data_IF_530161583325
#
_entry.id   IF_530161583325
#
_cell.length_a   1.000
_cell.length_b   1.000
_cell.length_c   1.000
_cell.angle_alpha   90.00
_cell.angle_beta   90.00
_cell.angle_gamma   90.00
#
_symmetry.space_group_name_H-M   'P 1'
#
loop_
_entity.id
_entity.type
_entity.pdbx_description
1 polymer ?
#
# COMPACT_ATOMS: atom_id res chain seq x y z
N UNK A 1 16.97 52.95 -26.30
CA UNK A 1 16.53 51.63 -26.62
C UNK A 1 17.51 50.71 -26.67
N UNK A 2 18.29 49.64 -25.77
CA UNK A 2 18.49 48.33 -26.55
C UNK A 2 18.83 48.02 -25.04
N UNK A 3 17.95 46.38 -24.27
CA UNK A 3 18.31 45.97 -23.20
C UNK A 3 19.43 44.45 -23.58
N UNK A 4 20.80 44.65 -22.96
CA UNK A 4 21.10 43.67 -22.54
C UNK A 4 20.20 42.89 -22.03
N UNK A 5 20.59 41.45 -22.60
CA UNK A 5 19.98 39.73 -22.15
C UNK A 5 20.34 39.30 -21.44
N UNK A 6 20.47 39.36 -20.21
CA UNK A 6 20.96 38.36 -19.40
C UNK A 6 20.47 36.77 -19.64
N UNK A 7 21.47 35.85 -20.08
CA UNK A 7 21.04 34.33 -20.47
C UNK A 7 21.23 34.12 -18.40
N UNK A 8 20.06 33.33 -18.28
CA UNK A 8 19.59 32.59 -17.27
C UNK A 8 20.12 31.42 -17.41
N UNK A 9 20.96 30.48 -17.28
CA UNK A 9 21.51 29.08 -17.23
C UNK A 9 20.77 28.54 -15.86
N UNK A 10 19.05 28.05 -16.75
CA UNK A 10 18.90 27.21 -15.33
C UNK A 10 19.45 25.94 -15.11
N UNK A 11 20.09 25.53 -14.74
CA UNK A 11 20.55 24.09 -13.86
C UNK A 11 19.58 23.44 -13.56
N UNK A 12 19.14 22.18 -14.11
CA UNK A 12 18.08 21.43 -14.16
C UNK A 12 18.56 20.07 -13.54
N UNK A 13 18.21 20.53 -11.85
CA UNK A 13 19.15 19.28 -11.25
C UNK A 13 17.91 18.13 -11.65
N UNK A 14 18.95 17.37 -12.56
CA UNK A 14 17.93 16.16 -12.59
C UNK A 14 18.24 15.33 -11.22
N UNK A 15 17.34 15.19 -10.31
CA UNK A 15 16.93 14.17 -9.43
C UNK A 15 16.85 13.01 -9.94
N UNK A 16 18.21 12.10 -10.21
CA UNK A 16 18.13 10.80 -10.16
C UNK A 16 17.60 10.51 -8.95
N UNK A 17 16.55 9.96 -9.01
CA UNK A 17 15.85 9.58 -7.59
C UNK A 17 16.39 8.12 -7.63
N UNK A 18 17.20 8.24 -6.48
CA UNK A 18 18.26 6.61 -6.04
C UNK A 18 16.78 5.97 -5.04
N UNK A 19 16.38 5.27 -6.19
CA UNK A 19 15.35 4.16 -5.16
C UNK A 19 16.32 3.84 -3.73
N UNK A 20 15.86 3.71 -3.09
CA UNK A 20 16.29 3.04 -1.66
C UNK A 20 16.58 1.84 -1.43
N UNK A 21 17.30 1.04 -1.03
CA UNK A 21 17.34 -0.38 -1.51
C UNK A 21 16.34 -1.07 -0.26
N UNK A 22 15.34 -0.08 0.09
CA UNK A 22 14.22 -0.60 0.74
C UNK A 22 13.09 -0.39 -0.42
N UNK A 23 13.21 0.48 -0.93
CA UNK A 23 12.35 0.32 -2.24
C UNK A 23 12.16 -0.20 -3.32
N UNK A 24 13.33 -1.08 -3.21
CA UNK A 24 13.64 -2.11 -4.29
C UNK A 24 13.49 -3.21 -3.75
N UNK A 25 13.57 -3.70 -2.36
CA UNK A 25 13.31 -4.86 -1.61
C UNK A 25 11.40 -4.74 -1.70
N UNK A 26 10.82 -3.43 -1.63
CA UNK A 26 9.44 -3.52 -1.21
C UNK A 26 8.72 -3.66 -3.21
N UNK A 27 9.17 -3.39 -3.82
CA UNK A 27 8.98 -3.71 -5.32
C UNK A 27 9.33 -5.07 -5.85
N UNK A 28 10.34 -5.47 -5.33
CA UNK A 28 10.28 -7.09 -5.86
C UNK A 28 9.70 -8.10 -4.70
N UNK A 29 9.34 -7.52 -3.77
CA UNK A 29 8.06 -8.61 -2.82
C UNK A 29 7.01 -7.90 -3.25
N UNK A 30 6.84 -7.02 -3.98
CA UNK A 30 4.94 -6.73 -4.46
C UNK A 30 5.30 -7.73 -5.94
N UNK A 31 6.00 -7.21 -6.93
CA UNK A 31 5.95 -8.05 -8.13
C UNK A 31 6.34 -9.82 -8.00
N UNK A 32 7.11 -10.27 -7.16
CA UNK A 32 6.80 -11.64 -6.92
C UNK A 32 5.44 -12.29 -6.14
N UNK A 33 4.56 -11.69 -4.99
CA UNK A 33 3.60 -11.58 -4.80
C UNK A 33 2.31 -11.41 -5.37
N UNK A 34 2.38 -10.77 -6.41
CA UNK A 34 1.31 -10.13 -7.81
C UNK A 34 0.39 -9.20 -6.65
N UNK A 35 1.34 -8.48 -6.08
CA UNK A 35 0.29 -7.51 -5.29
C UNK A 35 0.77 -6.15 -5.49
N UNK A 36 -0.36 -5.09 -5.56
CA UNK A 36 -0.45 -4.03 -5.61
C UNK A 36 -0.75 -2.90 -4.57
N UNK A 37 -0.01 -1.89 -4.09
CA UNK A 37 -0.34 -0.92 -2.81
C UNK A 37 -1.31 0.23 -3.31
N UNK A 38 -2.46 0.81 -2.49
CA UNK A 38 -3.06 2.29 -1.99
C UNK A 38 -2.78 2.46 -1.64
N UNK A 39 -1.51 3.73 -1.07
CA UNK A 39 -1.54 3.85 0.34
C UNK A 39 -2.21 5.75 0.29
N UNK A 40 -2.88 5.86 1.78
CA UNK A 40 -3.30 7.07 2.23
C UNK A 40 -1.87 7.74 2.88
N UNK A 41 -2.02 8.86 3.65
CA UNK A 41 -1.13 9.64 4.28
C UNK A 41 -0.69 9.24 5.61
N UNK A 42 0.26 9.77 6.01
CA UNK A 42 0.46 8.76 7.13
C UNK A 42 -0.21 9.95 8.49
N UNK A 43 -0.49 9.21 9.74
CA UNK A 43 -1.02 9.83 10.42
C UNK A 43 -1.10 9.29 11.98
N UNK A 44 -1.44 10.16 12.96
CA UNK A 44 -1.84 9.17 14.47
C UNK A 44 -2.99 8.32 14.29
N UNK A 45 -2.13 6.85 14.12
CA UNK A 45 -3.12 5.39 14.15
C UNK A 45 -2.52 4.20 15.25
N UNK A 46 -3.45 4.08 15.63
CA UNK A 46 -3.56 2.51 16.75
C UNK A 46 -2.64 1.47 16.22
N UNK A 47 -1.47 1.50 16.08
CA UNK A 47 -0.48 0.39 15.16
C UNK A 47 -0.70 -0.60 15.98
N UNK A 48 -0.64 -1.10 16.99
CA UNK A 48 -0.74 -2.38 17.89
C UNK A 48 -1.82 -3.21 17.40
N UNK A 49 -3.51 -2.32 17.86
CA UNK A 49 -4.38 -3.00 17.47
C UNK A 49 -4.47 -3.24 16.08
N UNK A 50 -4.42 -2.13 14.90
CA UNK A 50 -4.44 -2.70 13.55
C UNK A 50 -3.31 -3.38 13.16
N UNK A 51 -2.07 -4.27 13.57
CA UNK A 51 -1.41 -5.30 13.57
C UNK A 51 -2.40 -6.49 14.22
N UNK A 52 -3.33 -5.97 15.16
CA UNK A 52 -3.79 -7.47 15.61
C UNK A 52 -4.83 -7.38 14.62
N UNK A 53 -5.42 -6.64 14.38
CA UNK A 53 -6.81 -6.51 13.35
C UNK A 53 -6.12 -7.31 11.99
N UNK A 54 -5.00 -7.55 11.52
CA UNK A 54 -4.35 -7.76 10.33
C UNK A 54 -4.04 -9.69 10.63
N UNK A 55 -3.70 -9.81 12.02
CA UNK A 55 -3.53 -11.35 12.15
C UNK A 55 -5.00 -12.15 12.14
N UNK A 56 -6.18 -11.08 12.98
CA UNK A 56 -7.02 -12.01 13.11
C UNK A 56 -8.74 -11.67 12.14
N UNK A 57 -8.01 -10.95 11.08
CA UNK A 57 -9.61 -10.39 10.73
C UNK A 57 -9.96 -11.68 9.98
N UNK A 58 -11.39 -11.52 9.97
CA UNK A 58 -12.56 -12.83 9.36
C UNK A 58 -12.46 -12.92 7.89
N UNK A 59 -13.33 -13.79 7.39
CA UNK A 59 -13.60 -13.78 6.22
C UNK A 59 -14.04 -13.17 5.30
N UNK A 60 -14.00 -12.63 3.82
CA UNK A 60 -14.71 -12.05 2.91
C UNK A 60 -16.02 -11.64 3.92
N UNK A 61 -15.20 -9.96 4.05
CA UNK A 61 -16.83 -9.18 4.64
C UNK A 61 -16.79 -7.93 3.48
N UNK A 62 -17.84 -7.08 3.50
CA UNK A 62 -17.55 -6.05 2.54
C UNK A 62 -17.57 -4.75 3.38
N UNK A 63 -18.09 -4.69 4.78
CA UNK A 63 -17.05 -3.40 5.91
C UNK A 63 -17.01 -4.25 7.05
N UNK A 64 -16.29 -3.81 7.68
CA UNK A 64 -16.08 -4.49 9.51
C UNK A 64 -15.63 -3.15 10.05
N UNK A 65 -15.58 -3.09 11.85
CA UNK A 65 -14.66 -2.11 12.34
C UNK A 65 -14.12 -3.11 13.20
N UNK A 66 -12.66 -2.90 13.07
CA UNK A 66 -11.30 -3.54 14.06
C UNK A 66 -10.34 -2.63 14.36
N UNK A 67 -9.84 -2.12 15.63
CA UNK A 67 -8.60 -1.65 16.01
C UNK A 67 -8.75 -0.03 16.22
N UNK A 68 -10.39 0.15 15.79
CA UNK A 68 -10.17 1.83 15.56
C UNK A 68 -10.62 1.80 13.45
N UNK A 69 -10.26 1.58 13.22
CA UNK A 69 -10.28 1.64 11.68
C UNK A 69 -11.79 0.83 11.03
N UNK A 70 -12.27 0.87 9.87
CA UNK A 70 -12.59 0.91 8.89
C UNK A 70 -12.30 -0.69 7.99
N UNK A 71 -12.28 -1.47 7.86
CA UNK A 71 -11.63 -3.09 6.84
C UNK A 71 -13.23 -3.49 6.01
N UNK A 72 -12.15 -3.72 5.05
CA UNK A 72 -12.74 -4.87 4.18
C UNK A 72 -11.97 -5.66 3.00
N UNK A 73 -12.47 -6.83 3.02
CA UNK A 73 -11.80 -8.00 2.65
C UNK A 73 -12.81 -8.52 1.73
N UNK A 74 -12.59 -8.61 0.32
CA UNK A 74 -13.00 -8.95 -0.66
C UNK A 74 -12.47 -9.36 -1.95
N UNK A 75 -13.28 -10.40 -2.60
CA UNK A 75 -12.47 -10.68 -4.12
C UNK A 75 -13.66 -10.90 -5.07
N UNK A 76 -13.15 -10.98 -6.11
CA UNK A 76 -13.55 -11.78 -7.27
C UNK A 76 -13.11 -13.30 -8.01
N UNK A 77 -13.85 -14.21 -8.06
CA UNK A 77 -12.83 -15.45 -8.63
C UNK A 77 -11.81 -15.67 -7.71
N UNK A 78 -11.07 -15.05 -6.44
CA UNK A 78 -9.96 -15.48 -5.94
C UNK A 78 -9.87 -16.64 -5.41
N UNK A 79 -9.39 -17.51 -4.66
CA UNK A 79 -9.30 -18.96 -4.59
C UNK A 79 -9.82 -18.80 -2.88
N UNK A 80 -8.86 -18.11 -1.94
CA UNK A 80 -9.79 -17.55 -0.69
C UNK A 80 -9.70 -16.57 0.12
N UNK A 81 -10.59 -16.17 1.27
CA UNK A 81 -9.86 -15.53 1.93
C UNK A 81 -8.94 -15.03 2.62
N UNK A 82 -7.97 -16.37 2.76
CA UNK A 82 -7.29 -16.86 3.35
C UNK A 82 -5.96 -16.29 2.30
N UNK A 83 -5.78 -17.05 1.55
CA UNK A 83 -5.08 -16.80 0.40
C UNK A 83 -4.39 -15.02 0.25
N UNK A 84 -5.51 -14.44 0.06
CA UNK A 84 -5.65 -13.02 -0.07
C UNK A 84 -4.97 -12.19 1.42
N UNK A 85 -5.35 -12.78 2.68
CA UNK A 85 -4.36 -12.26 3.91
C UNK A 85 -3.07 -12.62 3.70
N UNK A 86 -2.96 -13.54 3.21
CA UNK A 86 -1.31 -14.30 3.43
C UNK A 86 -0.25 -13.68 2.60
N UNK A 87 -1.00 -13.22 1.11
CA UNK A 87 -0.50 -12.54 0.40
C UNK A 87 -0.63 -10.60 0.85
N UNK A 88 -1.39 -10.37 1.25
CA UNK A 88 -1.29 -9.21 1.50
C UNK A 88 -0.20 -8.66 3.44
N UNK A 89 -0.35 -9.88 3.90
CA UNK A 89 -0.39 -9.86 5.59
C UNK A 89 0.79 -9.09 6.18
N UNK A 90 1.99 -9.16 5.30
CA UNK A 90 3.58 -8.44 5.69
C UNK A 90 3.53 -7.56 5.29
N UNK A 91 3.13 -6.94 3.60
CA UNK A 91 3.12 -5.79 3.02
C UNK A 91 1.87 -4.49 4.32
N UNK A 92 0.85 -5.07 4.69
CA UNK A 92 -0.01 -4.08 5.67
C UNK A 92 0.75 -3.72 6.87
N UNK A 93 1.51 -4.89 7.60
CA UNK A 93 2.09 -4.33 8.61
C UNK A 93 3.10 -3.53 8.24
N UNK A 94 3.99 -3.67 7.74
CA UNK A 94 4.85 -2.62 7.21
C UNK A 94 4.27 -1.43 6.82
N UNK A 95 2.94 -1.20 6.17
CA UNK A 95 2.69 -0.21 5.97
C UNK A 95 1.45 0.62 7.36
N UNK A 96 0.96 -0.49 7.90
CA UNK A 96 0.90 0.34 9.86
C UNK A 96 2.04 0.70 10.08
N UNK A 97 3.22 0.49 10.11
CA UNK A 97 4.73 0.68 10.83
C UNK A 97 4.72 2.17 10.32
N UNK A 98 4.50 2.12 9.05
CA UNK A 98 4.59 3.75 8.61
C UNK A 98 3.50 4.64 8.80
N UNK A 99 2.66 4.65 9.44
CA UNK A 99 1.31 4.79 10.27
C UNK A 99 0.89 5.62 8.93
N UNK A 100 0.52 4.86 8.17
CA UNK A 100 -0.70 4.88 6.97
C UNK A 100 -2.21 5.06 7.37
N UNK A 101 -2.74 6.13 7.23
CA UNK A 101 -4.61 6.07 7.80
C UNK A 101 -4.99 5.03 6.85
N UNK A 102 -4.99 4.89 5.65
CA UNK A 102 -5.76 3.83 4.79
C UNK A 102 -3.88 3.47 4.18
N UNK A 103 -4.91 1.79 3.88
CA UNK A 103 -3.91 0.87 3.23
C UNK A 103 -5.01 0.32 1.94
N UNK A 104 -4.84 -0.05 1.02
CA UNK A 104 -5.30 -1.21 0.02
C UNK A 104 -4.60 -2.16 -0.45
N UNK A 105 -4.40 -3.68 -0.52
CA UNK A 105 -3.75 -4.29 -0.79
C UNK A 105 -4.34 -4.95 -1.85
N UNK A 106 -4.19 -4.86 -3.44
CA UNK A 106 -5.13 -5.32 -4.56
C UNK A 106 -3.91 -6.71 -5.22
N UNK A 107 -4.69 -7.95 -4.78
CA UNK A 107 -3.47 -9.19 -5.08
C UNK A 107 -4.69 -10.22 -6.56
N UNK A 108 -3.42 -10.69 -7.42
CA UNK A 108 -3.81 -11.13 -8.63
C UNK A 108 -3.79 -12.26 -8.66
N UNK A 109 -4.44 -13.26 -8.97
CA UNK A 109 -4.22 -14.74 -9.48
C UNK A 109 -4.84 -14.56 -10.79
N UNK A 110 -3.25 -14.55 -11.65
CA UNK A 110 -4.05 -14.44 -12.96
C UNK A 110 -4.40 -13.26 -14.05
N UNK A 111 -5.41 -13.41 -14.92
CA UNK A 111 -6.27 -12.29 -15.26
C UNK A 111 -7.79 -12.06 -15.35
N UNK A 112 -8.33 -12.87 -14.07
CA UNK A 112 -9.61 -12.45 -13.93
C UNK A 112 -9.81 -12.83 -12.18
N UNK A 113 -8.80 -13.34 -11.75
CA UNK A 113 -8.94 -13.32 -9.99
C UNK A 113 -8.45 -12.25 -9.37
N UNK A 114 -8.69 -11.80 -8.53
CA UNK A 114 -8.66 -10.34 -7.60
C UNK A 114 -9.06 -10.61 -6.50
N UNK A 115 -7.75 -10.26 -5.73
CA UNK A 115 -8.62 -9.36 -3.77
C UNK A 115 -8.38 -8.18 -3.31
N UNK A 116 -8.87 -7.75 -2.29
CA UNK A 116 -8.32 -6.58 -2.08
C UNK A 116 -8.65 -6.51 -0.44
N UNK A 117 -7.65 -6.32 0.44
CA UNK A 117 -7.61 -6.26 1.53
C UNK A 117 -7.33 -5.06 2.25
N UNK A 118 -8.30 -4.21 2.37
CA UNK A 118 -8.06 -3.05 2.82
C UNK A 118 -8.59 -2.32 4.62
N UNK A 119 -7.77 -0.94 4.71
CA UNK A 119 -8.15 -0.11 6.02
C UNK A 119 -8.12 1.02 5.53
N UNK A 120 -9.31 1.94 7.11
CA UNK A 120 -9.09 3.66 7.07
C UNK A 120 -9.70 4.06 8.07
N UNK A 121 -8.63 5.04 8.22
CA UNK A 121 -9.56 5.23 9.76
C UNK A 121 -9.80 7.20 9.30
#
# INVERSE_FOLDING_TARGET
>A
MHFTTTTVLALMSVFTVMASPVDNMERDTNKALNVGWKEGPAGNINKDALKDCVRNFGSWSSESYCGGAKWNLGGSNYASSNDCKNACREGMNARIDRGLTSVTCDDWEGVAAHCWFMYWT
#
